data_IF_329696733437
#
_entry.id   IF_329696733437
#
_cell.length_a   1.000
_cell.length_b   1.000
_cell.length_c   1.000
_cell.angle_alpha   90.00
_cell.angle_beta   90.00
_cell.angle_gamma   90.00
#
_symmetry.space_group_name_H-M   'P 1'
#
loop_
_entity.id
_entity.type
_entity.pdbx_description
1 polymer ?
#
# COMPACT_ATOMS: atom_id res chain seq x y z
N UNK A 1 -12.40 6.83 18.67
CA UNK A 1 -11.17 7.38 18.62
C UNK A 1 -10.89 6.39 17.49
N UNK A 2 -9.72 6.72 17.22
CA UNK A 2 -9.30 5.49 16.32
C UNK A 2 -7.11 5.74 16.00
N UNK A 3 -6.90 4.24 16.11
CA UNK A 3 -5.73 4.13 16.16
C UNK A 3 -5.20 3.94 14.37
N UNK A 4 -4.34 5.09 14.28
CA UNK A 4 -4.13 4.50 12.50
C UNK A 4 -3.43 3.79 12.82
N UNK A 5 -2.71 2.50 12.02
CA UNK A 5 -1.61 1.91 12.08
C UNK A 5 -1.02 2.28 10.31
N UNK A 6 0.09 2.88 10.50
CA UNK A 6 0.63 2.99 9.23
C UNK A 6 1.64 1.38 8.84
N UNK A 7 1.48 0.05 8.61
CA UNK A 7 1.84 -1.41 8.71
C UNK A 7 2.74 -1.20 7.83
N UNK A 8 3.90 -2.13 7.24
CA UNK A 8 4.99 -2.26 6.11
C UNK A 8 5.82 -1.26 6.56
N UNK A 9 6.32 -0.83 8.17
CA UNK A 9 7.21 -0.28 8.15
C UNK A 9 8.51 0.23 7.34
N UNK A 10 8.62 -1.23 7.62
CA UNK A 10 10.31 -2.12 7.34
C UNK A 10 10.39 -1.76 5.78
N UNK A 11 9.13 -1.63 4.55
CA UNK A 11 9.56 -1.16 3.41
C UNK A 11 8.98 0.32 3.07
N UNK A 12 8.60 1.60 4.13
CA UNK A 12 8.24 2.92 3.51
C UNK A 12 9.60 3.15 3.80
N UNK A 13 9.52 4.61 3.02
CA UNK A 13 10.90 5.88 3.59
C UNK A 13 10.39 6.46 4.85
N UNK A 14 11.32 6.36 5.65
CA UNK A 14 11.14 6.91 7.14
C UNK A 14 10.73 8.60 7.19
N UNK A 15 11.36 9.19 6.08
CA UNK A 15 10.86 10.52 6.31
C UNK A 15 9.31 10.72 5.99
N UNK A 16 9.11 10.13 4.54
CA UNK A 16 7.57 10.49 4.71
C UNK A 16 7.04 9.80 5.80
N UNK A 17 7.03 8.22 6.34
CA UNK A 17 6.49 8.02 7.23
C UNK A 17 6.37 9.04 8.23
N UNK A 18 7.22 9.83 9.01
CA UNK A 18 7.33 10.45 9.64
C UNK A 18 6.03 11.68 9.65
N UNK A 19 6.38 11.90 7.99
CA UNK A 19 5.46 13.13 7.87
C UNK A 19 4.16 12.39 8.10
N UNK A 20 3.68 11.42 7.52
CA UNK A 20 2.42 11.00 7.74
C UNK A 20 1.78 10.46 9.22
N UNK A 21 3.14 10.40 10.02
CA UNK A 21 2.69 10.68 11.76
C UNK A 21 2.63 11.98 11.92
N UNK A 22 3.58 12.57 11.65
CA UNK A 22 2.57 13.72 12.29
C UNK A 22 1.44 14.40 11.70
N UNK A 23 1.38 14.39 10.00
CA UNK A 23 -0.24 14.99 9.97
C UNK A 23 -1.29 14.33 10.29
N UNK A 24 -1.26 12.90 10.76
CA UNK A 24 -2.11 12.06 11.17
C UNK A 24 -2.36 12.59 12.91
N UNK A 25 -1.49 12.40 13.80
CA UNK A 25 -1.99 12.72 15.15
C UNK A 25 -1.99 14.47 15.30
N UNK A 26 -2.35 15.24 14.21
CA UNK A 26 -2.71 16.34 14.47
C UNK A 26 -4.20 16.39 14.27
N UNK A 27 -4.92 15.21 13.66
CA UNK A 27 -6.63 14.92 13.74
C UNK A 27 -6.54 14.77 14.61
N UNK A 28 -8.27 15.42 15.24
CA UNK A 28 -8.87 15.01 16.63
C UNK A 28 -9.43 14.01 16.73
N UNK A 29 -9.32 13.13 17.94
CA UNK A 29 -9.37 11.96 18.10
C UNK A 29 -8.62 10.29 17.45
N UNK A 30 -7.17 10.90 16.85
CA UNK A 30 -6.67 10.35 15.99
C UNK A 30 -5.43 9.82 16.59
N UNK A 31 -4.78 8.38 16.72
CA UNK A 31 -3.28 8.14 17.14
C UNK A 31 -2.51 7.68 15.91
N UNK A 32 -1.75 8.29 15.26
CA UNK A 32 -0.67 7.35 14.52
C UNK A 32 -0.01 6.43 15.30
N UNK A 33 0.86 5.58 14.51
CA UNK A 33 1.69 4.74 14.59
C UNK A 33 2.21 3.91 13.37
N UNK A 34 3.53 3.73 13.48
CA UNK A 34 4.32 2.83 12.53
C UNK A 34 5.01 1.87 12.85
N UNK A 35 4.56 0.72 12.11
CA UNK A 35 4.87 -0.77 12.48
C UNK A 35 5.06 -1.43 11.17
N UNK A 36 6.06 -2.61 11.61
CA UNK A 36 5.85 -4.09 10.46
C UNK A 36 4.89 -5.19 11.39
N UNK A 37 3.91 -5.61 11.17
CA UNK A 37 3.52 -7.41 11.20
C UNK A 37 4.89 -7.93 11.00
N UNK A 38 5.36 -7.80 10.33
CA UNK A 38 6.83 -8.94 10.27
C UNK A 38 7.73 -9.29 11.35
N UNK A 39 7.98 -8.03 12.47
CA UNK A 39 8.07 -7.54 13.86
C UNK A 39 6.75 -8.11 14.64
N UNK A 40 7.02 -9.61 15.69
CA UNK A 40 5.93 -9.73 16.64
C UNK A 40 5.73 -8.76 17.30
N UNK A 41 7.05 -7.94 18.21
CA UNK A 41 6.79 -7.34 19.18
C UNK A 41 6.43 -5.95 19.13
N UNK A 42 6.46 -5.39 17.70
CA UNK A 42 5.41 -4.33 17.07
C UNK A 42 3.87 -4.25 17.13
N UNK A 43 3.55 -5.67 16.92
CA UNK A 43 2.00 -5.50 16.57
C UNK A 43 1.46 -6.01 17.89
N UNK A 44 2.76 -6.50 18.95
CA UNK A 44 1.80 -7.19 20.35
C UNK A 44 2.02 -5.64 21.01
N UNK A 45 2.41 -4.35 20.26
CA UNK A 45 2.00 -3.23 21.22
C UNK A 45 0.44 -2.74 20.77
N UNK A 46 -0.09 -2.87 20.00
CA UNK A 46 -1.20 -2.12 19.24
C UNK A 46 -2.10 -2.39 20.32
N UNK A 47 -2.76 -3.71 21.17
CA UNK A 47 -3.80 -2.97 22.39
C UNK A 47 -3.40 -2.68 23.07
N UNK A 48 -2.10 -2.61 23.37
CA UNK A 48 -1.68 -1.65 24.94
C UNK A 48 -1.82 -0.05 24.25
N UNK A 49 -1.79 0.33 22.82
CA UNK A 49 -1.45 1.53 22.44
C UNK A 49 -3.64 2.35 22.14
N UNK A 50 -4.60 1.16 22.20
CA UNK A 50 -5.78 1.18 21.69
C UNK A 50 -6.62 1.67 23.17
N UNK A 51 -5.63 1.45 24.35
CA UNK A 51 -6.09 1.50 25.40
C UNK A 51 -6.40 3.05 26.03
N UNK A 52 -5.48 4.38 26.02
CA UNK A 52 -5.63 5.66 26.31
C UNK A 52 -6.55 6.08 25.17
N UNK A 53 -7.10 5.33 24.30
CA UNK A 53 -7.94 6.04 23.27
C UNK A 53 -9.38 5.53 23.65
N UNK A 54 -9.82 4.43 24.91
CA UNK A 54 -11.35 3.97 25.29
C UNK A 54 -11.06 3.95 27.14
N UNK A 55 -10.26 5.27 27.07
CA UNK A 55 -9.89 5.02 28.94
C UNK A 55 -11.24 4.22 29.83
N UNK A 56 -12.45 4.51 29.71
CA UNK A 56 -13.82 4.07 30.37
C UNK A 56 -14.22 2.52 30.00
N UNK A 57 -13.06 1.76 29.10
CA UNK A 57 -13.27 0.49 28.49
C UNK A 57 -11.97 -0.41 28.92
N UNK A 58 -12.03 -0.79 29.99
CA UNK A 58 -10.34 -1.58 30.67
C UNK A 58 -10.90 -2.22 31.47
N UNK A 59 -11.99 -3.30 31.92
CA UNK A 59 -12.38 -3.97 33.00
C UNK A 59 -13.22 -5.00 32.48
N UNK A 60 -13.43 -6.29 33.04
CA UNK A 60 -13.80 -7.47 32.62
C UNK A 60 -15.62 -7.34 32.53
N UNK A 61 -16.19 -6.24 33.16
CA UNK A 61 -17.28 -6.01 32.61
C UNK A 61 -17.74 -4.93 31.37
N UNK A 62 -16.61 -4.31 31.38
CA UNK A 62 -16.56 -3.08 29.95
C UNK A 62 -15.18 -3.58 29.01
N UNK A 63 -15.23 -4.67 28.51
CA UNK A 63 -14.29 -4.58 27.86
C UNK A 63 -13.80 -3.73 26.67
N UNK A 64 -12.29 -3.99 26.11
CA UNK A 64 -11.92 -2.75 24.90
C UNK A 64 -12.76 -3.66 23.88
N UNK A 65 -13.15 -2.77 23.19
CA UNK A 65 -13.45 -3.79 21.60
C UNK A 65 -12.82 -2.81 20.77
N UNK A 66 -12.28 -3.46 19.80
CA UNK A 66 -11.03 -2.91 18.75
C UNK A 66 -11.97 -3.91 17.06
N UNK A 67 -11.84 -3.08 16.28
CA UNK A 67 -12.01 -3.24 14.96
C UNK A 67 -10.98 -3.07 13.68
N UNK A 68 -10.48 -4.35 13.19
CA UNK A 68 -9.40 -3.42 12.39
C UNK A 68 -10.15 -3.88 11.05
N UNK A 69 -9.72 -2.35 10.00
CA UNK A 69 -10.01 -1.72 9.28
C UNK A 69 -9.51 -1.58 8.02
N UNK A 70 -9.55 -1.33 7.10
CA UNK A 70 -8.46 -1.15 5.64
C UNK A 70 -8.81 -1.64 4.44
N UNK A 71 -8.25 -0.85 3.58
CA UNK A 71 -8.19 -1.50 1.90
C UNK A 71 -7.86 -2.86 2.18
N UNK A 72 -7.60 -3.94 1.16
CA UNK A 72 -7.20 -5.18 1.07
C UNK A 72 -5.07 -4.93 0.75
N UNK A 73 -4.87 -6.13 1.36
CA UNK A 73 -3.54 -6.14 1.13
C UNK A 73 -2.40 -5.53 2.21
N UNK A 74 -2.57 -4.56 2.95
CA UNK A 74 -2.11 -3.73 4.04
C UNK A 74 -1.79 -4.39 5.27
N UNK A 75 -1.79 -5.76 5.13
CA UNK A 75 -1.78 -6.83 6.30
C UNK A 75 -2.57 -6.83 7.60
N UNK A 76 -3.63 -6.79 7.34
CA UNK A 76 -5.00 -7.02 8.54
C UNK A 76 -4.76 -8.10 9.12
N UNK A 77 -4.89 -9.59 8.14
CA UNK A 77 -4.60 -10.51 8.87
C UNK A 77 -3.39 -10.83 9.22
N UNK A 78 -2.47 -10.39 8.98
CA UNK A 78 -1.27 -10.70 9.74
C UNK A 78 -1.28 -10.06 10.52
N UNK A 79 -1.68 -8.94 10.99
CA UNK A 79 -1.73 -8.16 12.19
C UNK A 79 -2.99 -9.66 13.33
N UNK A 80 -4.11 -9.71 13.11
CA UNK A 80 -4.62 -10.37 13.33
C UNK A 80 -4.17 -11.84 13.93
N UNK A 81 -3.70 -12.06 13.22
CA UNK A 81 -2.63 -13.57 13.21
C UNK A 81 -1.60 -13.64 14.30
N UNK A 82 -0.74 -12.59 14.25
CA UNK A 82 -0.01 -12.42 15.29
C UNK A 82 -0.27 -11.67 16.33
N UNK A 83 -1.37 -11.08 16.43
CA UNK A 83 -2.06 -10.66 17.81
C UNK A 83 -2.94 -12.00 18.54
N UNK A 84 -3.51 -12.90 17.63
CA UNK A 84 -4.00 -13.65 18.45
C UNK A 84 -3.11 -15.12 18.62
N UNK A 85 -1.66 -14.64 18.11
CA UNK A 85 -0.91 -15.95 18.37
C UNK A 85 -1.55 -16.79 17.91
N UNK A 86 -2.10 -17.38 16.73
CA UNK A 86 -3.07 -18.19 15.85
C UNK A 86 -2.87 -17.88 14.66
N UNK A 87 -3.65 -18.81 13.76
CA UNK A 87 -3.53 -18.44 12.36
C UNK A 87 -5.38 -19.11 12.19
N UNK A 88 -5.97 -17.55 12.12
CA UNK A 88 -7.30 -17.18 12.82
C UNK A 88 -7.89 -16.67 11.24
N UNK A 89 -6.97 -16.09 10.22
CA UNK A 89 -7.65 -15.08 8.95
C UNK A 89 -6.27 -15.96 7.57
N UNK A 90 -6.95 -16.14 6.29
CA UNK A 90 -5.86 -16.38 5.98
C UNK A 90 -5.00 -15.13 4.82
N UNK A 91 -4.29 -15.70 4.82
CA UNK A 91 -2.97 -14.24 4.65
C UNK A 91 -2.85 -14.89 3.38
N UNK A 92 -3.31 -14.00 2.20
CA UNK A 92 -2.95 -14.11 0.52
C UNK A 92 -2.91 -12.87 0.20
N UNK A 93 -2.37 -12.98 -1.47
CA UNK A 93 -1.71 -11.79 -1.54
C UNK A 93 -2.88 -11.26 -3.04
N UNK A 94 -4.31 -11.93 -2.70
CA UNK A 94 -5.17 -12.23 -3.19
C UNK A 94 -6.29 -10.69 -2.71
N UNK A 95 -6.73 -9.80 -3.64
CA UNK A 95 -8.04 -8.99 -2.93
C UNK A 95 -8.95 -9.69 -2.16
N UNK A 96 -9.69 -9.51 -1.06
CA UNK A 96 -10.71 -9.90 -0.26
C UNK A 96 -10.44 -11.44 0.00
N UNK A 97 -9.81 -11.62 0.58
CA UNK A 97 -9.58 -13.36 1.73
C UNK A 97 -10.44 -13.09 2.55
N UNK A 98 -10.80 -12.16 3.40
CA UNK A 98 -11.77 -12.13 4.58
C UNK A 98 -12.83 -11.97 4.10
N UNK A 99 -14.09 -12.73 4.27
CA UNK A 99 -15.65 -13.08 3.41
C UNK A 99 -16.17 -12.24 4.37
N UNK A 100 -16.04 -12.30 6.04
CA UNK A 100 -17.25 -12.52 6.66
C UNK A 100 -16.41 -11.44 8.02
N UNK A 101 -17.08 -10.65 9.13
CA UNK A 101 -16.38 -10.23 10.47
C UNK A 101 -16.57 -11.39 11.26
N UNK A 102 -15.23 -11.36 11.65
CA UNK A 102 -15.21 -12.11 12.80
C UNK A 102 -14.74 -11.63 14.27
N UNK A 103 -15.43 -12.09 15.26
CA UNK A 103 -14.90 -11.69 16.54
C UNK A 103 -13.92 -12.65 17.70
N UNK A 104 -13.07 -11.95 17.64
CA UNK A 104 -12.03 -12.92 18.59
C UNK A 104 -11.72 -12.06 20.12
N UNK A 105 -11.92 -12.89 21.01
CA UNK A 105 -11.02 -12.78 22.35
C UNK A 105 -9.74 -12.17 22.13
N UNK A 106 -9.00 -11.64 22.82
CA UNK A 106 -7.35 -11.16 22.87
C UNK A 106 -7.13 -11.79 24.18
N UNK A 107 -8.02 -11.63 25.35
CA UNK A 107 -8.25 -11.73 26.39
C UNK A 107 -9.50 -11.49 27.10
N UNK A 108 -9.58 -11.49 28.31
CA UNK A 108 -10.74 -11.12 29.39
C UNK A 108 -11.38 -9.70 29.29
N UNK A 109 -10.42 -9.11 28.83
CA UNK A 109 -10.27 -7.54 29.12
C UNK A 109 -10.29 -6.89 27.41
N UNK A 110 -10.57 -7.73 26.36
CA UNK A 110 -10.07 -7.15 24.91
C UNK A 110 -10.70 -7.71 24.34
N UNK A 111 -11.67 -7.43 23.18
CA UNK A 111 -11.85 -8.06 21.87
C UNK A 111 -11.57 -7.55 20.62
N UNK A 112 -11.11 -7.97 19.82
CA UNK A 112 -11.24 -7.58 18.34
C UNK A 112 -11.46 -8.26 17.24
N UNK A 113 -12.39 -7.70 16.20
CA UNK A 113 -13.50 -7.66 14.87
C UNK A 113 -12.34 -7.46 14.11
N UNK A 114 -12.54 -8.89 12.96
CA UNK A 114 -11.96 -8.36 11.71
C UNK A 114 -12.67 -7.89 11.15
N UNK A 115 -12.47 -6.81 9.22
CA UNK A 115 -13.19 -6.67 8.84
C UNK A 115 -12.62 -7.50 7.39
N UNK A 116 -13.58 -7.47 6.20
CA UNK A 116 -13.22 -7.63 4.60
C UNK A 116 -12.19 -6.63 4.47
N UNK A 117 -11.55 -6.67 3.43
CA UNK A 117 -11.06 -5.53 3.31
C UNK A 117 -12.08 -4.46 2.50
N UNK A 118 -12.01 -3.44 2.53
CA UNK A 118 -12.53 -1.99 2.35
C UNK A 118 -12.00 -1.03 1.38
N UNK A 119 -12.88 -1.11 -0.10
CA UNK A 119 -12.74 -0.14 -0.84
C UNK A 119 -13.54 0.97 -0.96
N UNK A 120 -13.53 2.13 -1.39
CA UNK A 120 -14.75 2.76 -1.81
C UNK A 120 -15.43 2.14 -3.24
N UNK A 121 -16.71 2.44 -3.74
CA UNK A 121 -17.12 2.20 -4.84
C UNK A 121 -16.82 2.38 -6.06
N UNK A 122 -16.18 3.84 -5.63
CA UNK A 122 -15.78 4.56 -7.09
C UNK A 122 -14.65 5.35 -6.38
N UNK A 123 -13.47 5.07 -7.39
CA UNK A 123 -12.44 5.61 -7.45
C UNK A 123 -12.39 6.75 -8.03
N UNK A 124 -12.40 8.48 -7.39
CA UNK A 124 -12.59 9.31 -8.76
C UNK A 124 -11.06 9.70 -9.22
N UNK A 125 -10.17 9.74 -8.52
CA UNK A 125 -8.74 9.68 -9.13
C UNK A 125 -7.97 8.98 -9.69
N UNK A 126 -7.86 8.88 -10.92
CA UNK A 126 -7.48 7.79 -11.84
C UNK A 126 -6.23 7.29 -10.90
N UNK A 127 -5.01 8.44 -10.86
CA UNK A 127 -3.83 8.13 -9.88
C UNK A 127 -3.51 7.18 -8.74
N UNK A 128 -4.75 7.55 -8.04
CA UNK A 128 -5.41 6.87 -6.96
C UNK A 128 -5.64 5.12 -7.40
N UNK A 129 -6.19 4.81 -8.47
CA UNK A 129 -6.48 3.80 -8.75
C UNK A 129 -4.94 2.86 -8.86
N UNK A 130 -3.94 3.52 -9.75
CA UNK A 130 -2.63 3.11 -10.35
C UNK A 130 -1.77 2.97 -8.91
N UNK A 131 -2.03 4.09 -8.02
CA UNK A 131 -1.11 3.92 -6.18
C UNK A 131 -1.57 2.76 -5.74
N UNK A 132 -3.55 1.91 -5.63
CA UNK A 132 -3.58 0.76 -4.77
C UNK A 132 -3.36 -0.38 -6.20
N UNK A 133 -3.11 -0.22 -7.33
CA UNK A 133 -2.86 -1.56 -7.86
C UNK A 133 -1.06 -1.36 -8.04
N UNK A 134 -0.39 -0.82 -7.96
CA UNK A 134 1.22 -0.69 -7.31
C UNK A 134 1.36 -1.38 -5.85
N UNK A 135 0.33 -1.36 -5.24
CA UNK A 135 0.82 -1.86 -3.78
C UNK A 135 0.23 -3.53 -3.90
N UNK A 136 -0.89 -3.57 -5.34
CA UNK A 136 -1.89 -4.58 -5.51
C UNK A 136 -2.52 -4.77 -4.00
N UNK A 137 -3.64 -3.25 -3.96
CA UNK A 137 -4.91 -3.15 -3.20
C UNK A 137 -5.95 -3.82 -3.84
N UNK A 138 -5.80 -3.80 -5.30
CA UNK A 138 -6.57 -4.19 -6.52
C UNK A 138 -6.14 -4.89 -6.84
N UNK A 139 -7.30 -5.80 -7.38
CA UNK A 139 -6.79 -7.29 -8.31
C UNK A 139 -6.09 -6.52 -9.84
N UNK A 140 -5.30 -7.49 -10.41
CA UNK A 140 -4.68 -7.34 -11.80
C UNK A 140 -6.14 -7.10 -12.74
N UNK A 141 -6.76 -7.73 -12.30
CA UNK A 141 -8.14 -7.66 -13.60
C UNK A 141 -8.72 -6.02 -14.31
N UNK A 142 -8.44 -5.19 -13.20
CA UNK A 142 -9.04 -3.92 -12.78
C UNK A 142 -8.02 -2.65 -13.62
N UNK A 143 -6.70 -3.50 -14.03
CA UNK A 143 -5.22 -2.57 -14.40
C UNK A 143 -4.63 -3.16 -15.56
N UNK A 144 -4.01 -2.35 -15.96
CA UNK A 144 -2.90 -3.27 -17.10
C UNK A 144 -1.63 -2.88 -16.59
N UNK A 145 -0.59 -3.81 -16.28
CA UNK A 145 0.55 -4.11 -15.34
C UNK A 145 1.33 -3.20 -16.19
N UNK A 146 1.52 -2.61 -17.46
CA UNK A 146 2.31 -1.71 -17.96
C UNK A 146 2.24 -0.26 -17.66
N UNK A 147 0.97 0.15 -17.25
CA UNK A 147 0.45 1.11 -17.26
C UNK A 147 0.96 1.84 -15.79
N UNK A 148 0.59 0.81 -14.78
CA UNK A 148 1.25 0.94 -13.40
C UNK A 148 2.19 1.11 -13.27
N UNK A 149 3.72 0.32 -13.96
CA UNK A 149 4.22 -0.18 -14.06
C UNK A 149 5.18 1.90 -14.28
N UNK A 150 4.65 1.60 -15.61
CA UNK A 150 5.08 3.50 -15.83
C UNK A 150 4.57 4.58 -14.80
N UNK A 151 3.30 4.25 -14.38
CA UNK A 151 2.96 5.47 -13.22
C UNK A 151 4.33 5.41 -12.24
N UNK A 152 4.75 3.99 -11.59
CA UNK A 152 5.46 3.71 -10.65
C UNK A 152 6.61 4.85 -11.29
N UNK A 153 6.97 4.06 -12.01
CA UNK A 153 8.79 4.34 -13.03
C UNK A 153 8.88 6.32 -12.59
N UNK A 154 7.69 6.73 -12.83
CA UNK A 154 7.64 7.81 -12.80
C UNK A 154 7.72 8.95 -11.40
N UNK A 155 7.36 7.82 -10.78
CA UNK A 155 7.64 8.29 -8.80
C UNK A 155 8.80 8.04 -8.38
N UNK A 156 9.59 7.06 -8.87
CA UNK A 156 10.46 6.57 -8.83
C UNK A 156 11.95 7.50 -9.30
N UNK A 157 11.80 7.79 -10.42
CA UNK A 157 12.57 8.56 -11.29
C UNK A 157 12.77 10.08 -10.61
N UNK A 158 11.60 10.76 -10.27
CA UNK A 158 11.76 11.84 -9.26
C UNK A 158 12.15 11.52 -7.90
N UNK A 159 11.75 10.98 -6.87
CA UNK A 159 12.10 10.34 -5.49
C UNK A 159 13.20 9.67 -5.19
N UNK A 160 13.48 8.60 -5.75
CA UNK A 160 14.57 7.65 -5.43
C UNK A 160 15.58 7.32 -6.83
N UNK A 161 15.84 8.10 -7.59
CA UNK A 161 16.45 7.83 -8.59
C UNK A 161 17.76 7.02 -8.32
N UNK A 162 18.81 7.25 -7.20
CA UNK A 162 19.86 6.62 -6.72
C UNK A 162 19.28 5.07 -6.56
N UNK A 163 18.07 4.46 -6.09
CA UNK A 163 17.76 3.15 -5.86
C UNK A 163 17.53 2.60 -7.10
N UNK A 164 16.93 3.05 -8.32
CA UNK A 164 16.36 2.97 -9.53
C UNK A 164 18.20 2.68 -10.01
N UNK A 165 18.95 3.70 -10.28
CA UNK A 165 19.97 3.43 -10.60
C UNK A 165 21.44 2.70 -9.94
N UNK A 166 21.04 2.11 -8.68
CA UNK A 166 21.65 1.04 -7.67
C UNK A 166 21.37 -0.49 -7.94
N UNK A 167 19.73 -0.53 -8.70
CA UNK A 167 18.92 -1.53 -8.65
C UNK A 167 19.43 -2.32 -10.26
N UNK A 168 18.93 -1.76 -11.16
CA UNK A 168 19.26 -2.05 -12.26
C UNK A 168 20.29 -1.79 -13.05
N UNK A 169 21.21 -0.48 -12.24
CA UNK A 169 22.82 -0.29 -12.87
C UNK A 169 22.60 0.09 -14.98
N UNK A 170 21.04 0.74 -14.78
CA UNK A 170 20.99 1.70 -16.31
C UNK A 170 21.02 3.04 -16.04
N UNK A 171 21.43 3.66 -17.21
CA UNK A 171 21.33 5.26 -17.15
C UNK A 171 19.91 5.64 -17.03
N UNK A 172 19.51 6.46 -16.15
CA UNK A 172 18.66 7.23 -15.73
C UNK A 172 18.09 8.62 -16.97
N UNK A 173 18.97 9.30 -17.33
CA UNK A 173 19.01 10.51 -18.37
C UNK A 173 17.75 10.20 -19.08
N UNK A 174 16.72 11.50 -19.20
CA UNK A 174 16.03 11.70 -20.05
C UNK A 174 15.06 10.53 -20.16
N UNK A 175 14.60 9.51 -19.36
CA UNK A 175 13.84 8.34 -18.80
C UNK A 175 12.33 9.32 -18.78
N UNK A 176 11.35 9.10 -18.89
CA UNK A 176 9.75 8.62 -18.65
C UNK A 176 9.58 7.29 -17.54
N UNK A 177 8.49 7.46 -17.11
CA UNK A 177 8.06 5.80 -16.66
C UNK A 177 8.40 4.87 -17.60
N UNK A 178 7.92 4.79 -18.85
CA UNK A 178 7.56 3.72 -19.86
C UNK A 178 9.10 3.90 -20.10
N UNK A 179 9.59 4.73 -20.81
CA UNK A 179 11.42 4.85 -20.79
C UNK A 179 12.20 3.88 -19.86
N UNK A 180 11.84 3.98 -18.71
CA UNK A 180 12.29 3.04 -17.47
C UNK A 180 12.24 1.38 -17.85
N UNK A 181 10.90 1.73 -18.19
CA UNK A 181 10.48 -0.16 -17.76
C UNK A 181 11.14 -0.82 -19.19
N UNK A 182 11.31 0.38 -20.39
CA UNK A 182 12.08 -0.44 -21.41
C UNK A 182 13.36 -0.39 -21.02
N UNK A 183 14.47 0.27 -20.43
CA UNK A 183 15.26 0.14 -20.36
C UNK A 183 15.53 -0.80 -19.33
N UNK A 184 14.99 -0.95 -18.36
CA UNK A 184 14.57 -2.65 -17.24
C UNK A 184 13.90 -3.56 -18.12
N UNK A 185 13.54 -3.96 -18.90
CA UNK A 185 13.63 -4.63 -20.53
C UNK A 185 14.70 -5.29 -21.02
N UNK A 186 15.38 -3.90 -21.62
CA UNK A 186 16.36 -4.31 -22.34
C UNK A 186 17.46 -4.62 -21.69
N UNK A 187 18.18 -4.22 -20.33
CA UNK A 187 18.80 -4.52 -19.10
C UNK A 187 18.67 -6.13 -18.82
N UNK A 188 17.53 -6.63 -18.98
CA UNK A 188 17.35 -7.68 -18.05
C UNK A 188 17.39 -8.69 -19.33
N UNK A 189 17.17 -8.67 -20.15
CA UNK A 189 16.92 -9.27 -21.72
C UNK A 189 15.37 -9.71 -21.86
N UNK A 190 14.51 -9.02 -21.14
CA UNK A 190 12.99 -9.29 -21.57
C UNK A 190 12.85 -9.01 -22.83
N UNK A 191 12.96 -10.47 -23.71
CA UNK A 191 12.45 -10.81 -25.06
C UNK A 191 11.31 -11.74 -25.36
N UNK A 192 10.14 -11.44 -26.10
CA UNK A 192 9.32 -12.13 -26.60
C UNK A 192 9.65 -13.61 -27.27
N UNK A 193 9.16 -14.43 -27.20
CA UNK A 193 9.30 -15.49 -28.04
C UNK A 193 8.50 -16.58 -28.88
N UNK A 194 7.08 -15.48 -29.14
CA UNK A 194 6.26 -15.96 -29.56
C UNK A 194 6.88 -15.65 -31.20
N UNK A 195 6.15 -16.46 -32.33
CA UNK A 195 6.46 -16.15 -33.45
C UNK A 195 5.69 -14.98 -34.10
N UNK A 196 6.50 -14.03 -35.25
CA UNK A 196 5.98 -12.91 -35.57
C UNK A 196 6.77 -11.88 -34.52
N UNK A 197 7.31 -11.75 -33.49
CA UNK A 197 7.67 -10.90 -32.66
C UNK A 197 8.95 -11.39 -32.06
N UNK A 198 9.58 -12.24 -32.39
CA UNK A 198 10.64 -12.71 -32.26
C UNK A 198 12.17 -11.63 -31.78
N UNK A 199 12.16 -11.47 -30.84
CA UNK A 199 13.21 -10.04 -30.51
C UNK A 199 12.81 -9.00 -30.15
N UNK A 200 11.46 -9.07 -30.09
CA UNK A 200 10.76 -7.71 -29.61
C UNK A 200 11.02 -7.37 -27.94
N UNK A 201 10.45 -6.27 -27.42
CA UNK A 201 11.20 -6.20 -25.87
C UNK A 201 9.72 -6.72 -25.34
N UNK A 202 9.61 -7.77 -24.51
CA UNK A 202 8.84 -7.95 -23.41
C UNK A 202 8.50 -6.73 -22.23
N UNK A 203 7.46 -5.68 -22.40
CA UNK A 203 7.37 -4.75 -21.45
C UNK A 203 6.72 -5.45 -20.42
N UNK A 204 5.70 -6.21 -20.54
CA UNK A 204 4.74 -6.75 -19.75
C UNK A 204 5.79 -7.66 -18.42
N UNK A 205 6.53 -8.09 -18.90
CA UNK A 205 7.46 -8.89 -18.62
C UNK A 205 8.58 -7.97 -17.19
N UNK A 206 8.98 -6.87 -17.84
CA UNK A 206 9.43 -5.97 -17.47
C UNK A 206 9.09 -4.89 -16.17
N UNK A 207 7.70 -4.90 -16.57
CA UNK A 207 6.41 -4.55 -15.97
C UNK A 207 6.37 -4.86 -14.21
N UNK A 208 5.94 -6.10 -14.80
CA UNK A 208 6.23 -7.30 -13.52
C UNK A 208 7.50 -7.55 -12.77
N UNK A 209 8.70 -7.29 -13.23
CA UNK A 209 9.78 -6.81 -12.40
C UNK A 209 9.73 -5.62 -11.84
N UNK A 210 9.36 -4.43 -12.04
CA UNK A 210 9.61 -3.48 -11.60
C UNK A 210 8.55 -3.45 -10.24
N UNK A 211 7.57 -3.99 -10.50
CA UNK A 211 6.19 -3.59 -9.34
C UNK A 211 6.48 -4.97 -8.38
N UNK A 212 7.32 -5.89 -8.68
CA UNK A 212 7.89 -7.02 -7.73
C UNK A 212 8.58 -6.32 -6.91
N UNK A 213 9.45 -5.78 -7.29
CA UNK A 213 11.13 -5.29 -6.72
C UNK A 213 10.61 -4.42 -6.05
N UNK A 214 9.06 -3.89 -6.36
CA UNK A 214 9.05 -2.37 -5.49
C UNK A 214 8.33 -3.22 -4.66
N UNK A 215 6.94 -3.88 -4.59
CA UNK A 215 6.46 -5.09 -3.65
C UNK A 215 7.08 -5.56 -2.05
N UNK A 216 8.37 -6.04 -3.10
CA UNK A 216 9.00 -6.93 -1.88
C UNK A 216 9.96 -6.13 -1.33
N UNK A 217 10.22 -5.06 -1.75
CA UNK A 217 11.36 -3.66 -0.82
C UNK A 217 12.49 -4.02 -1.23
N UNK A 218 13.04 -4.93 -2.86
CA UNK A 218 14.36 -4.91 -3.01
C UNK A 218 14.93 -3.81 -3.49
N UNK A 219 13.99 -2.81 -3.91
CA UNK A 219 14.45 -1.49 -4.28
C UNK A 219 15.07 -0.26 -2.87
N UNK A 220 14.43 -0.70 -1.92
CA UNK A 220 14.97 -0.31 -0.55
C UNK A 220 13.43 0.33 0.27
N UNK A 221 13.39 1.20 0.66
CA UNK A 221 12.28 1.94 1.28
C UNK A 221 12.24 2.78 0.66
N UNK A 222 11.06 2.84 0.00
CA UNK A 222 9.89 3.61 -0.76
C UNK A 222 8.67 3.91 -0.36
N UNK A 223 8.07 5.11 -0.11
CA UNK A 223 6.69 5.59 -0.13
C UNK A 223 6.64 6.55 -1.72
N UNK A 224 5.33 6.11 -1.87
CA UNK A 224 4.57 6.53 -3.27
C UNK A 224 4.30 7.65 -2.92
N UNK A 225 3.55 8.28 -1.93
CA UNK A 225 3.43 9.78 -1.30
C UNK A 225 3.71 10.27 -0.05
N UNK A 226 3.78 11.96 0.34
CA UNK A 226 3.67 12.49 1.54
C UNK A 226 2.58 13.46 1.48
N UNK A 227 2.21 13.48 2.54
CA UNK A 227 1.32 14.98 3.02
C UNK A 227 1.35 16.30 1.86
N UNK A 228 1.90 16.15 1.77
CA UNK A 228 2.34 17.48 0.69
C UNK A 228 2.01 17.43 -0.62
N UNK A 229 2.78 16.13 -1.21
CA UNK A 229 2.40 15.69 -2.60
C UNK A 229 0.79 14.73 -3.04
N UNK A 230 0.21 14.22 -1.85
CA UNK A 230 -1.07 14.08 -1.89
C UNK A 230 -1.91 15.57 -2.18
N UNK A 231 -1.56 16.31 -1.25
CA UNK A 231 -2.11 18.05 -1.20
C UNK A 231 -2.02 18.47 -2.62
N UNK A 232 -0.57 18.44 -2.52
CA UNK A 232 -0.62 18.89 -4.41
C UNK A 232 -1.53 18.31 -5.50
N UNK A 233 -1.76 16.88 -5.77
CA UNK A 233 -2.60 16.10 -6.69
C UNK A 233 -3.93 16.28 -6.36
N UNK A 234 -4.28 16.50 -5.17
CA UNK A 234 -6.10 17.13 -4.85
C UNK A 234 -6.15 18.17 -5.20
N UNK A 235 -5.50 19.60 -5.01
CA UNK A 235 -5.59 20.70 -5.72
C UNK A 235 -5.12 20.79 -6.96
N UNK A 236 -4.94 19.92 -8.55
CA UNK A 236 -4.76 19.26 -9.64
C UNK A 236 -6.30 19.16 -10.02
N UNK A 237 -7.02 18.22 -9.10
CA UNK A 237 -8.05 17.56 -9.77
C UNK A 237 -9.17 18.56 -9.73
N UNK A 238 -8.81 19.01 -8.44
CA UNK A 238 -10.10 20.61 -8.40
C UNK A 238 -10.06 21.62 -9.19
N UNK A 239 -8.65 21.96 -9.61
CA UNK A 239 -9.38 22.90 -10.95
C UNK A 239 -8.71 22.51 -11.83
N UNK A 240 -8.94 21.13 -12.32
CA UNK A 240 -9.75 20.86 -13.59
C UNK A 240 -10.96 21.58 -14.21
N UNK A 241 -11.12 21.54 -15.41
CA UNK A 241 -12.28 22.15 -16.01
C UNK A 241 -13.31 20.89 -16.25
N UNK A 242 -14.60 20.84 -15.52
CA UNK A 242 -15.36 20.35 -15.40
C UNK A 242 -15.70 19.91 -16.82
N UNK A 243 -15.86 18.72 -17.31
CA UNK A 243 -15.76 17.91 -19.08
C UNK A 243 -17.18 17.57 -19.01
N UNK A 244 -17.99 18.41 -19.43
CA UNK A 244 -19.26 18.13 -19.43
C UNK A 244 -20.00 17.56 -20.40
N UNK A 245 -18.77 16.65 -21.35
CA UNK A 245 -18.88 15.74 -22.60
C UNK A 245 -19.33 14.35 -22.53
N UNK A 246 -19.83 14.10 -21.54
CA UNK A 246 -20.47 12.67 -21.72
C UNK A 246 -21.60 12.43 -21.00
N UNK A 247 -22.40 13.20 -21.26
CA UNK A 247 -23.92 12.59 -21.07
C UNK A 247 -24.65 13.00 -22.69
N UNK A 248 -24.39 11.51 -23.43
CA UNK A 248 -25.63 11.46 -24.44
C UNK A 248 -25.41 9.96 -24.72
#
# INVERSE_FOLDING_TARGET
PCLKVLNKADLADPAATQAWLHFYNQQPGVKAVALSCKNSGDAARVPNLCKPLAPHRDDSHKPLRMMIMGIPNVGKSTLMNTLLKRRVANVGDEPAVTKSQQRHNLNDHMTLTDSPGLLWPKIENPNDGLMLAAIHAIGRNATIDEEVAAFLGDILLARYPAQLANRYKISLVDLDGIGLVEAIAKKRGCLLKSKGRLGELDIEKAAMILLTDYRGGTLGRISLETPETRAAMMRQVTDAPFDDAKQE
#
